data_IF_234203195103
#
_entry.id   IF_234203195103
#
_cell.length_a   1.000
_cell.length_b   1.000
_cell.length_c   1.000
_cell.angle_alpha   90.00
_cell.angle_beta   90.00
_cell.angle_gamma   90.00
#
_symmetry.space_group_name_H-M   'P 1'
#
loop_
_entity.id
_entity.type
_entity.pdbx_description
1 polymer ?
#
# COMPACT_ATOMS: atom_id res chain seq x y z
N UNK A 1 -9.84 -21.53 -3.39
CA UNK A 1 -8.54 -20.43 -2.25
C UNK A 1 -9.80 -19.90 -0.92
N UNK A 2 -9.44 -20.61 0.20
CA UNK A 2 -10.40 -20.28 1.60
C UNK A 2 -10.19 -18.81 1.92
N UNK A 3 -12.01 -18.57 2.05
CA UNK A 3 -12.59 -17.23 2.41
C UNK A 3 -11.95 -16.45 3.54
N UNK A 4 -11.57 -17.28 4.50
CA UNK A 4 -10.38 -17.39 5.46
C UNK A 4 -9.10 -16.13 5.41
N UNK A 5 -8.90 -17.10 4.15
CA UNK A 5 -7.06 -16.80 4.12
C UNK A 5 -7.25 -15.45 3.34
N UNK A 6 -8.22 -14.89 2.10
CA UNK A 6 -8.79 -14.23 1.61
C UNK A 6 -9.02 -12.40 2.49
N UNK A 7 -9.76 -12.94 3.44
CA UNK A 7 -9.80 -11.84 4.29
C UNK A 7 -8.45 -11.14 5.19
N UNK A 8 -7.54 -12.53 5.47
CA UNK A 8 -6.82 -12.14 6.53
C UNK A 8 -5.49 -11.25 5.40
N UNK A 9 -5.65 -11.50 4.07
CA UNK A 9 -4.83 -10.83 3.34
C UNK A 9 -4.91 -9.92 2.51
N UNK A 10 -6.80 -9.60 2.11
CA UNK A 10 -7.17 -8.37 1.99
C UNK A 10 -7.42 -7.23 3.20
N UNK A 11 -7.59 -7.50 4.43
CA UNK A 11 -6.82 -6.91 5.49
C UNK A 11 -5.52 -5.98 5.60
N UNK A 12 -4.30 -7.10 5.32
CA UNK A 12 -3.22 -6.81 5.28
C UNK A 12 -2.92 -5.78 4.47
N UNK A 13 -3.20 -6.16 3.13
CA UNK A 13 -3.07 -5.09 1.83
C UNK A 13 -3.40 -3.88 2.41
N UNK A 14 -5.02 -3.63 2.50
CA UNK A 14 -5.45 -2.72 3.52
C UNK A 14 -4.35 -1.50 4.07
N UNK A 15 -3.90 -2.47 5.44
CA UNK A 15 -3.16 -1.92 6.04
C UNK A 15 -1.93 -1.36 5.59
N UNK A 16 -1.60 -2.01 4.71
CA UNK A 16 -0.23 -1.56 3.85
C UNK A 16 -0.50 -0.61 3.17
N UNK A 17 -1.63 0.08 2.16
CA UNK A 17 -2.06 1.01 1.37
C UNK A 17 -2.46 1.83 2.26
N UNK A 18 -3.07 1.76 3.59
CA UNK A 18 -2.78 3.05 4.72
C UNK A 18 -1.36 3.46 4.57
N UNK A 19 -0.85 2.92 5.46
CA UNK A 19 0.72 2.65 5.66
C UNK A 19 1.31 3.67 4.53
N UNK A 20 1.13 3.51 3.38
CA UNK A 20 2.37 4.31 2.13
C UNK A 20 1.56 5.55 2.00
N UNK A 21 -0.05 5.74 2.14
CA UNK A 21 -0.10 7.17 2.50
C UNK A 21 -0.03 7.72 3.92
N UNK A 22 0.14 7.41 5.03
CA UNK A 22 0.69 7.90 5.85
C UNK A 22 2.01 8.46 5.88
N UNK A 23 2.60 7.66 5.37
CA UNK A 23 4.24 7.14 5.10
C UNK A 23 4.70 7.62 4.11
N UNK A 24 4.91 7.97 3.16
CA UNK A 24 4.74 8.07 1.38
C UNK A 24 5.91 7.73 1.46
N UNK A 25 7.20 8.96 2.39
CA UNK A 25 8.47 9.38 2.20
C UNK A 25 9.30 7.70 2.36
N UNK A 26 8.61 7.08 3.09
CA UNK A 26 9.13 5.72 3.32
C UNK A 26 10.14 4.77 2.27
N UNK A 27 8.41 4.53 1.33
CA UNK A 27 9.15 3.81 -0.01
C UNK A 27 9.99 4.70 -0.57
N UNK A 28 10.32 5.75 -0.36
CA UNK A 28 11.15 6.41 -1.29
C UNK A 28 12.77 5.81 -0.71
N UNK A 29 12.60 6.18 0.88
CA UNK A 29 14.00 6.19 1.57
C UNK A 29 14.56 4.86 1.09
N UNK A 30 13.11 3.30 1.17
CA UNK A 30 14.18 2.07 1.10
C UNK A 30 14.67 1.98 -0.86
N UNK A 31 13.68 2.42 -1.49
CA UNK A 31 13.99 2.28 -2.85
C UNK A 31 15.21 3.53 -3.95
N UNK A 32 14.95 5.00 -3.15
CA UNK A 32 15.72 5.26 -3.97
C UNK A 32 16.60 6.56 -3.07
N UNK A 33 16.81 6.32 -1.75
CA UNK A 33 17.26 7.13 -1.39
C UNK A 33 18.98 6.56 -1.42
N UNK A 34 19.31 5.75 -1.59
CA UNK A 34 20.59 5.09 -1.46
C UNK A 34 21.87 5.16 -2.81
N UNK A 35 20.39 5.53 -3.61
CA UNK A 35 21.28 5.99 -4.98
C UNK A 35 21.65 7.52 -5.15
N UNK A 36 20.76 8.61 -4.47
CA UNK A 36 20.79 9.87 -4.31
C UNK A 36 22.56 10.37 -3.74
N UNK A 37 23.24 11.11 -4.13
CA UNK A 37 24.45 11.67 -3.25
C UNK A 37 23.52 12.91 -2.67
N UNK A 38 24.27 13.14 -1.46
CA UNK A 38 23.16 14.12 -0.15
C UNK A 38 21.53 13.59 -0.30
N UNK A 39 21.51 14.54 0.99
CA UNK A 39 20.09 14.41 1.62
C UNK A 39 18.98 14.96 0.92
N UNK A 40 18.81 14.36 0.00
CA UNK A 40 18.14 14.79 -1.59
C UNK A 40 16.54 14.13 -0.80
N UNK A 41 15.55 15.24 -0.55
CA UNK A 41 14.94 14.60 -0.36
C UNK A 41 13.76 14.73 -1.40
N UNK A 42 12.46 13.33 -1.00
CA UNK A 42 11.84 12.79 -1.80
C UNK A 42 11.07 13.84 -2.65
N UNK A 43 10.39 14.53 -4.00
CA UNK A 43 9.93 15.39 -4.71
C UNK A 43 8.31 15.35 -4.53
N UNK A 44 7.48 16.32 -4.52
CA UNK A 44 6.47 16.40 -4.59
C UNK A 44 5.68 15.50 -5.20
N UNK A 45 5.92 14.93 -6.40
CA UNK A 45 5.46 14.28 -7.67
C UNK A 45 5.49 12.61 -7.03
N UNK A 46 6.76 12.64 -6.43
CA UNK A 46 7.03 11.28 -5.96
C UNK A 46 6.18 10.74 -4.58
N UNK A 47 5.74 11.59 -3.77
CA UNK A 47 4.99 11.81 -2.67
C UNK A 47 3.34 11.74 -3.00
N UNK A 48 3.23 12.51 -4.03
CA UNK A 48 1.91 12.40 -4.37
C UNK A 48 1.56 11.06 -5.30
N UNK A 49 2.15 10.43 -5.99
CA UNK A 49 2.95 9.08 -6.54
C UNK A 49 2.35 8.11 -5.38
N UNK A 50 2.86 8.55 -4.49
CA UNK A 50 2.56 7.61 -3.27
C UNK A 50 1.53 7.02 -2.90
N UNK A 51 0.58 8.03 -2.77
CA UNK A 51 -0.36 8.60 -1.84
C UNK A 51 -0.99 7.85 -2.87
N UNK A 52 -0.95 7.83 -4.37
CA UNK A 52 -2.24 7.90 -5.13
C UNK A 52 -1.99 5.78 -5.23
N UNK A 53 -0.37 5.16 -5.28
CA UNK A 53 -0.85 4.15 -5.29
C UNK A 53 -0.67 3.32 -4.13
N UNK A 54 -1.15 3.84 -2.79
CA UNK A 54 -1.68 3.39 -1.28
C UNK A 54 -3.09 3.88 -1.63
N UNK A 55 -3.79 4.59 -2.10
CA UNK A 55 -5.15 4.62 -2.16
C UNK A 55 -5.65 3.12 -3.54
N UNK A 56 -4.81 2.95 -4.19
CA UNK A 56 -5.12 1.88 -5.10
C UNK A 56 -5.06 0.50 -4.29
N UNK A 57 -3.84 0.48 -3.70
CA UNK A 57 -4.07 -1.04 -3.00
C UNK A 57 -5.22 -0.66 -1.82
N UNK A 58 -5.32 0.13 -1.29
CA UNK A 58 -6.66 0.32 0.05
C UNK A 58 -7.77 -0.51 -1.26
N UNK A 59 -8.28 0.17 -2.46
CA UNK A 59 -9.10 -0.32 -3.22
C UNK A 59 -8.81 -1.65 -3.56
N UNK A 60 -7.69 -2.45 -3.62
CA UNK A 60 -7.68 -3.88 -4.07
C UNK A 60 -7.61 -4.98 -2.51
N UNK A 61 -7.28 -4.26 -1.80
CA UNK A 61 -7.59 -4.95 -0.42
C UNK A 61 -8.66 -5.23 0.01
N UNK A 62 -9.63 -4.00 -0.52
CA UNK A 62 -11.35 -3.76 -0.26
C UNK A 62 -12.00 -4.86 -0.84
N UNK A 63 -11.26 -5.01 -2.17
CA UNK A 63 -12.19 -6.17 -3.10
C UNK A 63 -11.74 -7.47 -2.62
N UNK A 64 -10.51 -7.80 -2.51
CA UNK A 64 -10.21 -9.01 -1.67
C UNK A 64 -11.08 -9.26 -0.44
N UNK A 65 -11.10 -8.49 0.38
CA UNK A 65 -11.87 -8.52 1.52
C UNK A 65 -13.36 -8.88 1.26
N UNK A 66 -13.97 -8.15 0.35
CA UNK A 66 -15.46 -8.42 0.13
C UNK A 66 -15.63 -9.69 -0.41
N UNK A 67 -14.49 -10.61 -1.29
CA UNK A 67 -14.51 -11.49 -2.04
C UNK A 67 -14.50 -12.58 -1.07
N UNK A 68 -13.45 -12.32 -0.08
CA UNK A 68 -13.03 -13.50 1.33
C UNK A 68 -14.26 -13.45 1.93
N UNK A 69 -15.22 -12.62 2.62
CA UNK A 69 -16.40 -12.57 3.10
C UNK A 69 -17.65 -13.47 1.97
N UNK A 70 -17.68 -12.87 1.08
CA UNK A 70 -18.72 -13.99 -0.02
C UNK A 70 -18.50 -15.00 -0.43
N UNK A 71 -16.96 -15.12 0.12
CA UNK A 71 -16.63 -17.12 0.02
C UNK A 71 -17.02 -17.78 1.37
N UNK A 72 -17.59 -17.29 2.38
CA UNK A 72 -17.86 -17.69 3.55
C UNK A 72 -19.45 -17.58 3.61
N UNK A 73 -19.85 -16.82 2.98
CA UNK A 73 -21.58 -16.95 2.95
C UNK A 73 -22.00 -18.59 2.41
#
# INVERSE_FOLDING_TARGET
>A
MNGYFLIILGGLIIALGIFTIRKPTFGWKMNEAWKVKNDSEPSDAYIDMAKFGGLVTVILGSFLLLGGILNLL
#
